data_IF_436496445421
#
_entry.id   IF_436496445421
#
_cell.length_a   1.000
_cell.length_b   1.000
_cell.length_c   1.000
_cell.angle_alpha   90.00
_cell.angle_beta   90.00
_cell.angle_gamma   90.00
#
_symmetry.space_group_name_H-M   'P 1'
#
loop_
_entity.id
_entity.type
_entity.pdbx_description
1 polymer ?
#
# COMPACT_ATOMS: atom_id res chain seq x y z
N UNK A 1 -32.29 35.67 20.26
CA UNK A 1 -31.48 34.80 19.41
C UNK A 1 -30.08 34.87 19.70
N UNK A 2 -29.22 33.72 20.20
CA UNK A 2 -27.79 34.09 21.29
C UNK A 2 -26.60 34.47 19.84
N UNK A 3 -25.79 35.77 20.19
CA UNK A 3 -25.15 35.88 19.43
C UNK A 3 -24.12 34.54 19.08
N UNK A 4 -24.16 33.61 19.42
CA UNK A 4 -23.05 32.31 19.11
C UNK A 4 -23.74 31.30 17.97
N UNK A 5 -24.75 31.41 18.00
CA UNK A 5 -25.74 30.56 16.91
C UNK A 5 -25.79 31.28 15.70
N UNK A 6 -25.19 32.58 15.39
CA UNK A 6 -25.38 33.40 14.65
C UNK A 6 -23.94 33.26 13.78
N UNK A 7 -22.59 33.36 14.88
CA UNK A 7 -21.86 32.98 14.24
C UNK A 7 -21.21 32.02 13.95
N UNK A 8 -21.89 30.72 14.17
CA UNK A 8 -21.89 29.64 13.52
C UNK A 8 -22.05 29.23 12.65
N UNK A 9 -23.31 30.16 11.93
CA UNK A 9 -24.36 29.67 10.49
C UNK A 9 -22.71 30.61 9.99
N UNK A 10 -22.37 31.91 10.40
CA UNK A 10 -21.51 32.40 9.31
C UNK A 10 -20.15 31.85 8.92
N UNK A 11 -20.06 30.66 10.23
CA UNK A 11 -18.32 29.37 10.06
C UNK A 11 -19.24 28.62 9.09
N UNK A 12 -20.63 28.19 9.24
CA UNK A 12 -20.15 27.40 8.61
C UNK A 12 -20.83 27.58 6.75
N UNK A 13 -21.71 28.71 6.38
CA UNK A 13 -21.54 29.42 5.27
C UNK A 13 -20.04 29.47 4.70
N UNK A 14 -19.32 30.01 5.28
CA UNK A 14 -18.11 30.50 4.94
C UNK A 14 -16.67 29.14 4.39
N UNK A 15 -17.32 27.82 5.26
CA UNK A 15 -16.62 26.49 5.25
C UNK A 15 -17.36 26.15 4.16
N UNK A 16 -18.50 25.85 3.71
CA UNK A 16 -19.40 25.42 2.72
C UNK A 16 -18.49 26.55 1.24
N UNK A 17 -18.92 28.14 1.37
CA UNK A 17 -18.28 28.88 0.40
C UNK A 17 -16.52 28.20 0.13
N UNK A 18 -15.88 28.34 1.04
CA UNK A 18 -14.27 27.66 0.64
C UNK A 18 -14.64 25.80 0.06
N UNK A 19 -15.44 25.06 0.24
CA UNK A 19 -15.55 23.70 -0.42
C UNK A 19 -16.40 23.78 -1.61
N UNK A 20 -16.62 24.71 -1.70
CA UNK A 20 -17.23 25.27 -3.28
C UNK A 20 -16.40 25.68 -4.76
N UNK A 21 -15.49 26.32 -3.63
CA UNK A 21 -14.62 27.28 -4.34
C UNK A 21 -13.44 26.20 -4.63
N UNK A 22 -13.15 25.42 -3.99
CA UNK A 22 -12.24 24.27 -3.96
C UNK A 22 -12.53 22.92 -4.96
N UNK A 23 -13.77 22.99 -4.93
CA UNK A 23 -14.57 22.21 -6.02
C UNK A 23 -14.61 22.60 -7.61
N UNK A 24 -14.82 24.16 -7.74
CA UNK A 24 -14.80 25.06 -8.73
C UNK A 24 -13.13 24.79 -9.11
N UNK A 25 -12.28 25.00 -8.60
CA UNK A 25 -10.57 24.90 -8.68
C UNK A 25 -10.42 23.34 -9.40
N UNK A 26 -10.99 22.34 -8.73
CA UNK A 26 -10.65 21.01 -9.15
C UNK A 26 -11.48 20.78 -10.32
N UNK A 27 -12.32 20.96 -10.75
CA UNK A 27 -13.32 21.23 -12.12
C UNK A 27 -12.68 21.36 -13.53
N UNK A 28 -11.95 22.78 -12.60
CA UNK A 28 -11.12 23.57 -13.68
C UNK A 28 -9.70 23.13 -13.98
N UNK A 29 -9.00 22.52 -13.03
CA UNK A 29 -7.86 21.49 -13.22
C UNK A 29 -8.02 20.18 -14.48
N UNK A 30 -9.35 19.75 -13.60
CA UNK A 30 -9.23 18.47 -14.07
C UNK A 30 -9.61 18.09 -15.60
N UNK A 31 -10.09 19.45 -15.91
CA UNK A 31 -10.59 19.32 -17.39
C UNK A 31 -12.10 18.71 -17.53
N UNK A 32 -13.16 18.39 -16.71
CA UNK A 32 -13.91 17.52 -16.50
C UNK A 32 -14.86 17.95 -14.97
N UNK A 33 -15.66 18.13 -15.13
CA UNK A 33 -16.82 18.12 -13.98
C UNK A 33 -16.82 16.82 -13.45
N UNK A 34 -16.72 15.75 -14.00
CA UNK A 34 -17.18 13.89 -14.37
C UNK A 34 -18.87 13.87 -14.57
N UNK A 35 -19.28 12.80 -14.54
CA UNK A 35 -20.51 12.09 -14.40
C UNK A 35 -21.35 12.28 -13.19
N UNK A 36 -20.71 12.36 -12.18
CA UNK A 36 -21.89 12.37 -10.95
C UNK A 36 -21.50 13.90 -9.85
N UNK A 37 -20.89 15.31 -11.29
CA UNK A 37 -20.92 16.56 -10.48
C UNK A 37 -21.70 16.68 -9.45
N UNK A 38 -23.26 16.68 -9.73
CA UNK A 38 -24.03 17.35 -8.54
C UNK A 38 -23.46 17.00 -7.09
N UNK A 39 -23.46 15.77 -6.77
CA UNK A 39 -23.05 14.56 -5.89
C UNK A 39 -21.84 15.58 -5.02
N UNK A 40 -20.57 15.12 -5.85
CA UNK A 40 -19.30 15.96 -5.84
C UNK A 40 -19.66 17.27 -5.49
N UNK A 41 -20.46 18.25 -6.03
CA UNK A 41 -20.27 19.65 -5.40
C UNK A 41 -21.09 19.23 -4.19
N UNK A 42 -22.11 18.68 -4.03
CA UNK A 42 -22.72 18.62 -2.54
C UNK A 42 -22.21 18.03 -1.45
N UNK A 43 -20.95 16.86 -2.05
CA UNK A 43 -20.19 16.82 -1.21
C UNK A 43 -19.12 18.15 -0.86
N UNK A 44 -18.51 18.40 -1.49
CA UNK A 44 -17.47 19.77 -1.47
C UNK A 44 -18.24 20.99 -0.70
N UNK A 45 -19.45 21.19 -0.64
CA UNK A 45 -20.33 22.07 0.42
C UNK A 45 -20.21 21.40 1.67
N UNK A 46 -21.29 20.45 2.39
CA UNK A 46 -20.92 19.84 3.13
C UNK A 46 -20.06 19.59 3.74
N UNK A 47 -19.04 18.99 3.13
CA UNK A 47 -17.52 18.94 3.75
C UNK A 47 -17.16 20.16 4.31
N UNK A 48 -16.71 21.19 3.42
CA UNK A 48 -16.14 21.81 3.78
C UNK A 48 -16.68 22.95 4.78
N UNK A 49 -18.47 23.12 4.91
CA UNK A 49 -18.87 23.62 5.96
C UNK A 49 -18.55 22.60 7.13
N UNK A 50 -18.57 21.73 7.16
CA UNK A 50 -18.55 20.77 8.52
C UNK A 50 -17.28 21.02 8.76
N UNK A 51 -15.74 20.85 7.69
CA UNK A 51 -14.25 21.16 8.17
C UNK A 51 -14.58 22.73 8.72
N UNK A 52 -14.86 23.79 8.34
CA UNK A 52 -14.86 24.93 8.82
C UNK A 52 -15.26 25.09 10.23
N UNK A 53 -16.64 24.08 9.97
CA UNK A 53 -16.77 24.23 12.04
C UNK A 53 -16.58 23.88 12.74
N UNK A 54 -15.31 22.21 12.19
CA UNK A 54 -14.89 21.47 13.36
C UNK A 54 -13.30 22.59 13.96
N UNK A 55 -12.96 23.05 12.44
CA UNK A 55 -11.71 23.85 12.42
C UNK A 55 -11.99 25.14 13.15
N UNK A 56 -13.03 25.69 13.51
CA UNK A 56 -13.60 26.82 14.39
C UNK A 56 -14.08 26.39 15.53
N UNK A 57 -14.44 24.99 15.75
CA UNK A 57 -14.38 24.47 17.56
C UNK A 57 -13.71 24.33 17.93
N UNK A 58 -12.19 24.16 17.05
CA UNK A 58 -10.85 23.89 18.12
C UNK A 58 -10.29 25.49 18.04
N UNK A 59 -10.43 26.18 17.07
CA UNK A 59 -10.05 27.57 17.40
C UNK A 59 -10.58 28.74 18.62
N UNK A 60 -12.23 28.49 18.37
CA UNK A 60 -13.32 29.38 19.47
C UNK A 60 -13.21 28.77 20.50
N UNK A 61 -12.22 28.01 21.19
CA UNK A 61 -11.74 27.61 22.44
C UNK A 61 -10.67 28.87 23.07
N UNK A 62 -10.18 29.20 21.92
CA UNK A 62 -8.54 30.08 22.04
C UNK A 62 -9.55 31.65 22.36
N UNK A 63 -9.81 31.82 21.64
CA UNK A 63 -10.48 33.30 21.76
C UNK A 63 -11.75 33.87 21.04
N UNK A 64 -12.71 33.99 21.07
CA UNK A 64 -13.27 34.50 20.66
C UNK A 64 -14.06 36.17 19.87
N UNK A 65 -13.09 36.62 20.68
CA UNK A 65 -12.89 37.66 20.05
C UNK A 65 -12.03 38.47 18.47
N UNK A 66 -11.50 37.24 17.49
CA UNK A 66 -11.64 37.34 16.72
C UNK A 66 -11.98 36.82 15.55
N UNK A 67 -13.04 37.28 15.33
CA UNK A 67 -14.15 36.76 14.53
C UNK A 67 -13.74 36.67 12.74
N UNK A 68 -13.23 37.50 12.59
CA UNK A 68 -12.27 37.53 11.38
C UNK A 68 -11.39 36.51 10.72
N UNK A 69 -10.71 36.40 11.94
CA UNK A 69 -9.53 35.14 11.62
C UNK A 69 -10.11 34.20 11.62
N UNK A 70 -11.06 33.81 12.37
CA UNK A 70 -12.53 32.45 12.50
C UNK A 70 -12.33 32.11 10.93
N UNK A 71 -13.36 33.18 10.71
CA UNK A 71 -14.02 33.13 9.12
C UNK A 71 -12.71 32.85 7.94
N UNK A 72 -11.93 33.41 7.92
CA UNK A 72 -10.80 32.96 7.34
C UNK A 72 -10.09 31.57 7.28
N UNK A 73 -9.72 31.59 8.32
CA UNK A 73 -9.20 29.83 8.76
C UNK A 73 -10.80 28.42 8.36
N UNK A 74 -11.69 28.82 8.66
CA UNK A 74 -13.13 28.29 8.21
C UNK A 74 -13.26 27.77 6.68
N UNK A 75 -12.42 28.92 6.15
CA UNK A 75 -12.75 29.19 4.57
C UNK A 75 -11.68 28.19 4.10
N UNK A 76 -10.15 28.78 4.69
CA UNK A 76 -9.20 27.72 3.80
C UNK A 76 -9.72 25.91 4.35
N UNK A 77 -9.88 25.51 5.92
CA UNK A 77 -10.33 24.63 5.64
C UNK A 77 -11.20 24.13 4.83
N UNK A 78 -11.87 25.04 4.23
CA UNK A 78 -13.11 24.38 3.74
C UNK A 78 -12.62 23.82 2.30
N UNK A 79 -11.68 24.72 1.72
CA UNK A 79 -10.91 24.60 0.58
C UNK A 79 -10.03 23.81 0.21
N UNK A 80 -9.18 23.16 1.54
CA UNK A 80 -8.07 22.48 1.56
C UNK A 80 -9.00 20.79 2.10
N UNK A 81 -10.38 20.47 2.43
CA UNK A 81 -11.02 19.67 3.17
C UNK A 81 -10.72 18.39 2.22
N UNK A 82 -10.61 18.43 0.87
CA UNK A 82 -10.63 17.37 0.34
C UNK A 82 -9.18 16.95 -0.07
N UNK A 83 -8.10 17.72 -0.23
CA UNK A 83 -6.60 17.14 0.09
C UNK A 83 -6.31 17.27 1.08
N UNK A 84 -6.64 17.49 2.26
CA UNK A 84 -6.85 16.48 3.78
C UNK A 84 -7.27 15.30 3.86
N UNK A 85 -8.49 15.12 3.26
CA UNK A 85 -9.05 13.45 3.10
C UNK A 85 -8.52 12.85 2.23
N UNK A 86 -7.57 13.17 1.39
CA UNK A 86 -6.67 12.27 0.43
C UNK A 86 -5.68 12.51 1.32
N UNK A 87 -4.93 12.91 1.54
CA UNK A 87 -3.20 12.76 2.62
C UNK A 87 -4.23 11.72 3.63
N UNK A 88 -5.55 12.04 4.10
CA UNK A 88 -5.78 10.89 5.57
C UNK A 88 -5.97 9.72 4.64
N UNK A 89 -6.77 9.22 3.63
CA UNK A 89 -6.71 8.37 3.06
C UNK A 89 -5.51 7.17 2.78
N UNK A 90 -4.48 8.11 2.03
CA UNK A 90 -3.14 7.76 1.72
C UNK A 90 -2.75 7.20 3.16
N UNK A 91 -2.90 7.46 4.36
CA UNK A 91 -2.28 7.40 5.52
C UNK A 91 -2.72 6.52 6.23
N UNK A 92 -4.03 6.12 5.92
CA UNK A 92 -4.90 4.63 6.12
C UNK A 92 -4.34 3.92 5.30
N UNK A 93 -4.25 3.71 4.36
CA UNK A 93 -4.08 2.63 3.02
C UNK A 93 -2.68 1.93 3.54
N UNK A 94 -1.44 3.10 3.87
CA UNK A 94 -0.64 3.29 3.79
C UNK A 94 -0.47 2.09 5.67
N UNK A 95 -0.98 2.37 6.31
CA UNK A 95 -1.44 1.67 7.69
C UNK A 95 -1.30 0.11 7.09
N UNK A 96 -2.93 0.52 6.77
CA UNK A 96 -2.98 -1.01 6.21
C UNK A 96 -2.29 -1.76 5.51
N UNK A 97 -1.23 -1.42 4.89
CA UNK A 97 -0.52 -1.88 4.52
C UNK A 97 0.38 -2.73 4.96
N UNK A 98 0.91 -1.16 5.68
CA UNK A 98 2.19 -1.77 6.67
C UNK A 98 1.95 -3.61 7.65
N UNK A 99 0.25 -3.21 8.17
CA UNK A 99 0.00 -4.43 9.67
C UNK A 99 0.18 -5.30 8.45
N UNK A 100 -0.47 -5.41 7.27
CA UNK A 100 -0.77 -7.01 6.45
C UNK A 100 0.90 -7.13 5.88
N UNK A 101 1.74 -6.62 5.49
CA UNK A 101 2.96 -6.81 5.44
C UNK A 101 4.18 -7.77 6.62
N UNK A 102 3.83 -7.10 7.57
CA UNK A 102 3.93 -7.00 9.13
C UNK A 102 3.44 -8.45 9.37
N UNK A 103 2.09 -8.56 9.05
CA UNK A 103 1.54 -10.38 8.96
C UNK A 103 2.16 -11.30 7.94
N UNK A 104 2.26 -11.01 6.71
CA UNK A 104 3.16 -11.76 5.87
C UNK A 104 4.19 -12.63 6.40
N UNK A 105 4.87 -10.81 6.95
CA UNK A 105 6.88 -11.35 7.10
C UNK A 105 6.75 -12.06 8.81
N UNK A 106 6.07 -11.98 9.20
CA UNK A 106 5.99 -12.93 10.67
C UNK A 106 5.27 -14.11 10.67
N UNK A 107 4.81 -14.49 9.35
CA UNK A 107 4.14 -15.79 9.11
C UNK A 107 5.51 -16.52 8.36
N UNK A 108 5.71 -15.93 7.63
CA UNK A 108 7.39 -16.39 6.69
C UNK A 108 8.23 -16.42 8.21
N UNK A 109 8.40 -15.51 9.11
CA UNK A 109 9.53 -16.11 10.29
C UNK A 109 8.98 -17.02 10.72
N UNK A 110 7.96 -17.45 11.34
CA UNK A 110 6.94 -18.80 11.64
C UNK A 110 7.65 -19.91 10.61
N UNK A 111 7.07 -19.65 10.02
CA UNK A 111 7.94 -21.01 8.92
C UNK A 111 9.31 -21.39 8.50
N UNK A 112 10.31 -20.29 8.83
CA UNK A 112 11.49 -20.40 8.94
C UNK A 112 11.95 -21.27 9.55
N UNK A 113 11.18 -21.52 11.10
CA UNK A 113 11.85 -22.36 12.13
C UNK A 113 12.19 -23.85 11.99
N UNK A 114 11.50 -24.67 10.72
CA UNK A 114 11.32 -25.87 10.51
C UNK A 114 12.46 -26.41 9.61
N UNK A 115 13.63 -27.39 10.00
CA UNK A 115 14.71 -27.54 9.18
C UNK A 115 14.61 -27.82 7.45
N UNK A 116 12.91 -28.90 7.03
CA UNK A 116 12.70 -28.97 6.09
C UNK A 116 11.55 -28.77 6.28
N UNK A 117 10.78 -28.03 5.60
CA UNK A 117 9.83 -27.57 5.14
C UNK A 117 8.50 -28.57 4.39
N UNK A 118 7.71 -29.10 5.00
CA UNK A 118 6.87 -29.91 4.46
C UNK A 118 5.86 -29.10 3.31
N UNK A 119 5.25 -29.72 2.47
CA UNK A 119 4.40 -29.36 0.88
C UNK A 119 3.64 -28.17 1.72
N UNK A 120 2.83 -28.13 3.07
CA UNK A 120 2.31 -27.62 3.61
C UNK A 120 2.56 -25.51 3.94
N UNK A 121 4.07 -26.29 4.81
CA UNK A 121 4.75 -24.88 4.77
C UNK A 121 5.44 -24.43 3.42
N UNK A 122 5.75 -25.27 2.39
CA UNK A 122 6.13 -24.90 1.19
C UNK A 122 4.97 -23.76 0.38
N UNK A 123 3.78 -24.00 0.56
CA UNK A 123 2.95 -23.35 0.45
C UNK A 123 2.58 -21.74 0.97
N UNK A 124 2.57 -22.25 2.27
CA UNK A 124 2.52 -21.00 3.08
C UNK A 124 3.64 -20.01 3.14
N UNK A 125 5.27 -20.51 2.93
CA UNK A 125 6.05 -19.70 2.85
C UNK A 125 6.03 -18.68 1.25
N UNK A 126 5.64 -19.46 0.25
CA UNK A 126 5.48 -19.33 -0.84
C UNK A 126 4.45 -17.60 -1.14
N UNK A 127 2.98 -18.36 -0.25
CA UNK A 127 2.11 -17.43 -0.26
C UNK A 127 2.24 -15.94 0.13
N UNK A 128 3.27 -15.69 1.28
CA UNK A 128 2.98 -15.01 2.25
C UNK A 128 4.26 -14.19 1.48
N UNK A 129 5.65 -14.89 0.87
CA UNK A 129 6.57 -14.16 0.15
C UNK A 129 5.85 -13.45 -1.05
N UNK A 130 5.19 -14.03 -1.92
CA UNK A 130 4.60 -13.41 -2.98
C UNK A 130 3.74 -12.27 -2.48
N UNK A 131 2.98 -12.29 -1.15
CA UNK A 131 2.10 -11.16 -0.83
C UNK A 131 3.32 -10.04 0.00
N UNK A 132 4.74 -10.43 0.15
CA UNK A 132 5.50 -9.28 0.56
C UNK A 132 6.15 -8.67 -0.72
N UNK A 133 6.28 -9.95 -1.66
CA UNK A 133 6.45 -9.00 -3.13
C UNK A 133 5.65 -8.52 -3.93
N UNK A 134 4.42 -8.50 -3.83
CA UNK A 134 3.20 -7.67 -3.80
C UNK A 134 3.20 -6.50 -3.01
N UNK A 135 3.41 -6.52 -2.17
CA UNK A 135 3.48 -5.25 -1.31
C UNK A 135 4.40 -4.14 -0.95
N UNK A 136 5.47 -5.21 -1.41
CA UNK A 136 6.79 -4.13 -0.96
C UNK A 136 7.13 -2.78 -1.68
N UNK A 137 6.99 -2.23 -2.96
CA UNK A 137 6.90 -1.66 -3.91
C UNK A 137 6.07 -0.20 -2.90
N UNK A 138 4.64 -0.71 -1.90
CA UNK A 138 3.90 0.67 -1.56
C UNK A 138 4.24 0.87 -0.31
N UNK A 139 5.28 0.43 0.45
CA UNK A 139 5.79 0.21 1.64
C UNK A 139 6.38 1.83 1.68
N UNK A 140 6.68 2.72 2.61
CA UNK A 140 7.34 3.61 2.62
C UNK A 140 8.21 3.65 3.41
N UNK A 141 8.51 2.89 4.61
CA UNK A 141 8.49 2.51 6.13
C UNK A 141 10.14 2.01 5.21
N UNK A 142 11.61 2.59 5.86
CA UNK A 142 12.48 1.73 5.11
C UNK A 142 13.31 0.79 6.25
N UNK A 143 13.18 0.64 7.68
CA UNK A 143 13.17 -0.38 8.10
C UNK A 143 12.11 -1.79 8.14
N UNK A 144 11.08 -1.35 7.76
CA UNK A 144 10.26 -2.19 7.52
C UNK A 144 10.51 -3.11 5.82
N UNK A 145 10.77 -2.38 5.09
CA UNK A 145 10.78 -2.60 3.80
C UNK A 145 12.23 -3.76 3.93
N UNK A 146 13.18 -3.32 4.99
CA UNK A 146 14.80 -3.80 4.62
C UNK A 146 14.54 -5.23 5.55
N UNK A 147 13.52 -5.21 6.62
CA UNK A 147 13.50 -6.65 7.28
C UNK A 147 12.17 -7.38 6.33
N UNK A 148 10.91 -6.84 5.64
CA UNK A 148 10.24 -7.57 4.77
C UNK A 148 11.13 -8.44 3.53
N UNK A 149 12.34 -7.63 3.18
CA UNK A 149 13.06 -8.06 2.01
C UNK A 149 13.55 -9.70 2.41
N UNK A 150 14.53 -8.82 3.80
CA UNK A 150 15.48 -10.18 4.53
C UNK A 150 14.84 -11.16 4.62
N UNK A 151 13.86 -11.43 5.10
CA UNK A 151 13.02 -12.05 5.40
C UNK A 151 12.03 -13.35 4.74
N UNK A 152 11.76 -12.23 3.57
CA UNK A 152 11.06 -12.68 2.50
C UNK A 152 12.82 -13.72 1.27
N UNK A 153 14.03 -12.91 1.33
CA UNK A 153 14.57 -13.55 1.20
C UNK A 153 15.23 -14.80 1.84
N UNK A 154 15.24 -15.15 3.01
CA UNK A 154 15.32 -16.40 3.71
C UNK A 154 14.35 -16.85 3.32
N UNK A 155 13.17 -16.75 3.29
CA UNK A 155 12.01 -18.00 2.46
C UNK A 155 12.53 -18.54 1.50
N UNK A 156 13.45 -17.57 0.43
CA UNK A 156 13.62 -18.08 -0.85
C UNK A 156 15.08 -19.04 -0.62
N UNK A 157 16.17 -18.94 0.37
CA UNK A 157 16.95 -19.72 0.49
C UNK A 157 16.17 -20.67 1.34
N UNK A 158 15.27 -20.96 1.46
CA UNK A 158 14.68 -21.96 2.63
C UNK A 158 14.04 -23.17 1.30
N UNK A 159 13.17 -22.26 0.95
CA UNK A 159 12.92 -23.17 -0.70
C UNK A 159 13.63 -23.36 -1.46
N UNK A 160 14.95 -23.17 -1.68
CA UNK A 160 15.69 -23.53 -2.49
C UNK A 160 16.54 -24.76 -1.92
N UNK A 161 16.65 -24.95 -0.74
CA UNK A 161 16.90 -26.20 -0.35
C UNK A 161 15.75 -27.18 -0.38
N UNK A 162 14.25 -27.10 0.12
CA UNK A 162 13.96 -27.84 -0.09
C UNK A 162 13.80 -28.39 -1.92
N UNK A 163 13.40 -27.14 -2.60
CA UNK A 163 13.63 -27.63 -4.21
C UNK A 163 14.80 -28.93 -4.47
N UNK A 164 15.46 -29.43 -4.02
CA UNK A 164 15.94 -30.19 -3.84
C UNK A 164 16.24 -31.63 -4.46
N UNK A 165 14.88 -31.64 -3.06
CA UNK A 165 13.95 -32.48 -2.75
C UNK A 165 12.48 -32.89 -3.40
N UNK A 166 12.18 -31.64 -3.02
CA UNK A 166 10.54 -31.67 -3.35
C UNK A 166 10.28 -30.78 -4.66
N UNK A 167 9.94 -30.94 -5.88
CA UNK A 167 9.37 -30.39 -7.16
C UNK A 167 7.94 -29.02 -7.32
N UNK A 168 7.27 -29.01 -5.47
CA UNK A 168 6.56 -28.41 -5.41
C UNK A 168 7.04 -26.90 -4.99
N UNK A 169 8.50 -27.01 -4.43
CA UNK A 169 9.25 -25.96 -3.85
C UNK A 169 10.14 -25.12 -4.72
N UNK A 170 10.34 -26.19 -6.23
CA UNK A 170 10.77 -25.24 -7.80
C UNK A 170 9.17 -24.33 -8.20
N UNK A 171 8.10 -24.99 -8.07
CA UNK A 171 7.06 -24.40 -8.48
C UNK A 171 6.41 -22.75 -7.81
N UNK A 172 6.97 -23.39 -5.98
CA UNK A 172 7.07 -21.67 -4.99
C UNK A 172 7.85 -20.93 -5.67
N UNK A 173 9.10 -21.10 -6.18
CA UNK A 173 10.20 -20.29 -6.56
C UNK A 173 9.64 -19.74 -7.48
N UNK A 174 9.45 -20.44 -8.17
CA UNK A 174 9.02 -19.66 -9.90
C UNK A 174 7.89 -19.04 -9.96
N UNK A 175 6.64 -19.09 -8.96
CA UNK A 175 5.52 -18.08 -8.73
C UNK A 175 6.20 -17.19 -7.33
N UNK A 176 7.09 -17.21 -6.75
CA UNK A 176 7.77 -16.22 -5.76
C UNK A 176 7.91 -14.85 -7.69
N UNK A 177 8.80 -15.93 -7.89
CA UNK A 177 10.15 -14.74 -8.90
C UNK A 177 8.73 -14.06 -9.63
N UNK A 178 7.87 -14.96 -10.38
CA UNK A 178 6.90 -14.08 -11.36
C UNK A 178 5.99 -12.77 -10.44
N UNK A 179 5.59 -13.12 -9.72
CA UNK A 179 4.98 -11.94 -8.74
C UNK A 179 5.96 -11.15 -8.33
N UNK A 180 7.26 -11.17 -8.15
CA UNK A 180 8.05 -9.84 -7.86
C UNK A 180 8.66 -9.22 -8.97
N UNK A 181 9.02 -9.63 -10.28
CA UNK A 181 8.79 -9.35 -11.64
C UNK A 181 7.59 -8.48 -11.67
N UNK A 182 6.57 -9.03 -11.94
CA UNK A 182 5.19 -8.33 -11.53
C UNK A 182 5.24 -6.84 -11.17
N UNK A 183 5.83 -7.05 -9.23
CA UNK A 183 5.64 -5.97 -8.36
C UNK A 183 6.57 -4.84 -8.80
N UNK A 184 7.79 -5.48 -9.77
CA UNK A 184 8.99 -4.44 -9.29
C UNK A 184 10.03 -4.69 -8.25
N UNK A 185 9.84 -6.28 -7.67
CA UNK A 185 10.64 -6.51 -5.72
C UNK A 185 11.66 -6.61 -6.92
N UNK A 186 12.78 -6.44 -7.28
CA UNK A 186 13.87 -6.59 -8.27
C UNK A 186 14.92 -7.70 -7.44
N UNK A 187 14.93 -7.06 -6.03
CA UNK A 187 15.82 -7.92 -5.16
C UNK A 187 15.01 -9.67 -4.57
N UNK A 188 13.69 -9.34 -4.90
CA UNK A 188 13.26 -11.38 -5.08
C UNK A 188 13.24 -11.52 -6.01
N UNK A 189 13.04 -11.29 -7.13
CA UNK A 189 13.33 -11.44 -8.56
C UNK A 189 14.47 -12.12 -8.70
N UNK A 190 15.67 -11.17 -8.20
CA UNK A 190 17.10 -11.99 -8.47
C UNK A 190 17.46 -13.26 -7.71
N UNK A 191 16.64 -13.09 -6.34
CA UNK A 191 17.18 -14.04 -5.51
C UNK A 191 16.07 -15.45 -6.16
N UNK A 192 14.78 -15.09 -6.18
CA UNK A 192 14.33 -16.76 -7.31
C UNK A 192 14.93 -16.63 -7.96
N UNK A 193 15.42 -16.42 -9.20
CA UNK A 193 15.83 -16.71 -10.46
C UNK A 193 17.55 -17.26 -9.91
N UNK A 194 18.19 -17.06 -8.79
CA UNK A 194 19.23 -17.78 -8.90
C UNK A 194 18.76 -18.52 -8.14
N UNK A 195 18.34 -18.63 -7.22
CA UNK A 195 18.01 -20.36 -6.73
C UNK A 195 17.27 -21.26 -7.39
N UNK A 196 16.35 -21.06 -8.54
CA UNK A 196 15.99 -21.60 -9.94
C UNK A 196 17.67 -22.42 -10.59
N UNK A 197 18.12 -21.33 -10.62
CA UNK A 197 19.72 -21.47 -11.74
C UNK A 197 20.47 -22.09 -10.73
N UNK A 198 20.70 -22.12 -9.71
CA UNK A 198 21.37 -23.34 -8.82
C UNK A 198 20.74 -24.48 -8.69
N UNK A 199 19.91 -24.70 -8.69
CA UNK A 199 18.70 -25.89 -8.74
C UNK A 199 18.94 -26.83 -9.97
N UNK A 200 19.27 -25.74 -10.71
CA UNK A 200 18.89 -26.39 -12.40
C UNK A 200 20.65 -27.30 -12.41
N UNK A 201 21.40 -26.65 -11.95
CA UNK A 201 22.90 -26.93 -12.05
C UNK A 201 23.21 -27.94 -10.70
N UNK A 202 21.94 -28.22 -10.25
CA UNK A 202 23.12 -28.66 -8.62
C UNK A 202 22.24 -30.18 -9.03
N UNK A 203 24.36 -31.09 -8.47
CA UNK A 203 24.17 -32.65 -8.27
C UNK A 203 22.81 -32.77 -7.64
N UNK A 204 22.54 -32.63 -6.76
CA UNK A 204 22.04 -32.98 -5.98
C UNK A 204 19.87 -33.27 -6.13
N UNK A 205 19.53 -32.51 -7.18
CA UNK A 205 18.79 -32.47 -7.56
C UNK A 205 18.41 -33.69 -8.43
N UNK A 206 17.07 -33.96 -8.33
CA UNK A 206 16.61 -35.16 -9.42
C UNK A 206 16.51 -34.46 -11.35
N UNK A 207 16.65 -35.42 -12.13
CA UNK A 207 16.52 -35.27 -13.20
C UNK A 207 15.17 -33.76 -13.99
N UNK A 208 13.88 -34.34 -13.51
CA UNK A 208 12.71 -33.93 -13.43
C UNK A 208 12.59 -32.41 -12.17
N UNK A 209 13.43 -32.18 -11.79
CA UNK A 209 13.78 -31.29 -10.70
C UNK A 209 14.59 -30.30 -11.34
N UNK A 210 15.90 -30.50 -12.08
CA UNK A 210 16.53 -29.71 -12.80
C UNK A 210 15.43 -29.14 -13.65
N UNK A 211 15.13 -29.97 -14.74
CA UNK A 211 14.12 -29.67 -16.00
C UNK A 211 13.13 -29.03 -15.70
N UNK A 212 12.84 -28.95 -14.57
CA UNK A 212 11.39 -27.50 -13.91
C UNK A 212 11.93 -26.66 -13.46
N UNK A 213 13.23 -26.56 -12.64
CA UNK A 213 13.96 -25.55 -12.35
C UNK A 213 14.81 -24.90 -13.66
N UNK A 214 14.73 -25.30 -14.70
CA UNK A 214 15.55 -24.58 -15.88
C UNK A 214 14.50 -23.88 -16.91
N UNK A 215 12.99 -24.70 -16.87
CA UNK A 215 11.99 -24.05 -17.26
C UNK A 215 11.36 -22.99 -16.77
N UNK A 216 11.46 -23.11 -15.65
CA UNK A 216 11.01 -21.77 -14.52
C UNK A 216 11.95 -20.99 -14.65
N UNK A 217 13.48 -20.62 -14.73
CA UNK A 217 14.30 -19.72 -14.72
C UNK A 217 13.97 -19.21 -16.48
N UNK A 218 14.26 -19.68 -17.40
CA UNK A 218 13.69 -19.21 -18.64
C UNK A 218 12.69 -18.65 -18.60
N UNK A 219 11.55 -18.85 -17.70
CA UNK A 219 10.20 -18.33 -17.90
C UNK A 219 10.27 -16.88 -17.34
N UNK A 220 11.25 -17.11 -16.14
CA UNK A 220 11.53 -15.57 -15.26
C UNK A 220 12.40 -14.60 -16.53
N UNK A 221 13.38 -15.04 -16.84
CA UNK A 221 14.18 -14.46 -18.03
C UNK A 221 13.49 -13.44 -18.87
N UNK A 222 12.65 -14.32 -19.47
CA UNK A 222 11.82 -13.93 -20.59
C UNK A 222 10.89 -12.62 -20.34
N UNK A 223 10.32 -12.42 -18.60
CA UNK A 223 9.34 -11.76 -18.15
C UNK A 223 9.94 -10.56 -17.34
N UNK A 224 11.20 -10.69 -17.96
CA UNK A 224 12.06 -9.50 -17.52
C UNK A 224 12.46 -8.53 -18.44
N UNK A 225 12.60 -8.97 -19.60
CA UNK A 225 12.79 -8.34 -21.02
C UNK A 225 11.81 -7.88 -21.40
N UNK A 226 10.45 -7.45 -20.91
CA UNK A 226 9.28 -6.86 -21.78
C UNK A 226 9.21 -5.89 -20.40
#
# INVERSE_FOLDING_TARGET
MNAKWQNLQWVLLAGAVGGMSGWVIGVSNSGSAGSHWPTNLLAGILGGGVAGAIGVFLLANTDPTQFPKILTFALVCGLSWQAILETGKSLAVGAKNNRDLAKATQKIDEGLTTSTPDSAQIQTLANNTTKVAEKLPAITDPELRKDAVQTATKAVDKLQIAALEKPEAVSALERIGKQASASGSKNLEVAAKESLKTISTSDKASPEIKRRATAAFETLSKASDL
#
